data_IF_894133746216
#
_entry.id   IF_894133746216
#
_cell.length_a   1.000
_cell.length_b   1.000
_cell.length_c   1.000
_cell.angle_alpha   90.00
_cell.angle_beta   90.00
_cell.angle_gamma   90.00
#
_symmetry.space_group_name_H-M   'P 1'
#
loop_
_entity.id
_entity.type
_entity.pdbx_description
1 polymer ?
#
# COMPACT_ATOMS: atom_id res chain seq x y z
N UNK A 1 -12.05 -20.12 -16.26
CA UNK A 1 -11.78 -18.55 -16.60
C UNK A 1 -10.85 -19.06 -17.88
N UNK A 2 -10.40 -18.24 -19.56
CA UNK A 2 -9.63 -18.42 -20.45
C UNK A 2 -8.88 -17.21 -19.44
N UNK A 3 -7.40 -17.62 -19.67
CA UNK A 3 -5.79 -16.78 -19.65
C UNK A 3 -6.56 -14.92 -20.18
N UNK A 4 -6.63 -15.18 -21.34
CA UNK A 4 -7.37 -14.31 -22.06
C UNK A 4 -8.11 -12.95 -21.61
N UNK A 5 -9.55 -14.10 -20.88
CA UNK A 5 -10.64 -12.66 -20.26
C UNK A 5 -9.90 -12.27 -19.18
N UNK A 6 -9.15 -12.98 -18.30
CA UNK A 6 -8.51 -12.18 -17.19
C UNK A 6 -7.95 -11.29 -17.57
N UNK A 7 -6.83 -11.43 -18.42
CA UNK A 7 -6.32 -10.37 -19.00
C UNK A 7 -6.99 -9.00 -19.93
N UNK A 8 -7.71 -9.63 -20.29
CA UNK A 8 -8.87 -8.21 -20.92
C UNK A 8 -9.47 -6.97 -19.55
N UNK A 9 -9.54 -8.25 -18.40
CA UNK A 9 -10.26 -7.27 -17.41
C UNK A 9 -8.87 -6.87 -16.53
N UNK A 10 -7.95 -6.92 -16.46
CA UNK A 10 -6.57 -6.55 -16.45
C UNK A 10 -6.76 -4.42 -16.00
N UNK A 11 -6.44 -3.80 -15.67
CA UNK A 11 -6.86 -2.24 -15.23
C UNK A 11 -5.99 -1.77 -16.81
N UNK A 12 -4.80 -1.91 -16.78
CA UNK A 12 -4.23 -1.01 -18.35
C UNK A 12 -4.95 -1.30 -19.27
N UNK A 13 -5.43 -2.70 -19.88
CA UNK A 13 -6.24 -3.59 -21.11
C UNK A 13 -7.42 -2.54 -20.99
N UNK A 14 -8.21 -2.03 -20.10
CA UNK A 14 -9.00 -1.04 -20.13
C UNK A 14 -9.48 0.55 -19.63
N UNK A 15 -7.85 0.97 -19.29
CA UNK A 15 -8.14 1.84 -18.97
C UNK A 15 -8.72 3.14 -19.66
N UNK A 16 -7.19 3.08 -20.80
CA UNK A 16 -7.18 3.92 -21.87
C UNK A 16 -8.16 3.91 -22.70
N UNK A 17 -9.61 2.97 -22.82
CA UNK A 17 -10.33 2.47 -23.68
C UNK A 17 -11.55 3.36 -22.95
N UNK A 18 -11.55 2.93 -21.46
CA UNK A 18 -12.94 3.94 -20.78
C UNK A 18 -12.15 5.38 -19.79
N UNK A 19 -11.11 5.81 -20.49
CA UNK A 19 -11.00 6.88 -19.62
C UNK A 19 -11.48 8.22 -19.69
N UNK A 20 -12.04 8.29 -20.36
CA UNK A 20 -13.54 9.26 -20.44
C UNK A 20 -14.30 9.19 -19.19
N UNK A 21 -15.02 7.62 -18.81
CA UNK A 21 -16.48 7.26 -18.23
C UNK A 21 -15.32 6.82 -16.49
N UNK A 22 -14.49 6.95 -16.33
CA UNK A 22 -13.36 6.38 -14.90
C UNK A 22 -12.69 7.57 -14.09
N UNK A 23 -12.36 7.43 -12.95
CA UNK A 23 -11.92 7.81 -12.46
C UNK A 23 -10.30 8.29 -12.93
N UNK A 24 -9.82 9.34 -12.72
CA UNK A 24 -8.26 9.80 -12.95
C UNK A 24 -7.40 8.90 -12.52
N UNK A 25 -6.37 8.40 -12.90
CA UNK A 25 -5.67 7.03 -12.39
C UNK A 25 -4.63 7.43 -13.41
N UNK A 26 -3.03 7.03 -12.57
CA UNK A 26 -1.75 7.03 -12.92
C UNK A 26 -1.45 5.11 -12.43
N UNK A 27 -0.81 4.59 -13.98
CA UNK A 27 -0.18 3.66 -13.15
C UNK A 27 1.41 3.35 -13.36
N UNK A 28 1.60 2.72 -12.47
CA UNK A 28 3.28 2.55 -11.98
C UNK A 28 3.69 0.68 -12.34
N UNK A 29 4.56 0.76 -12.98
CA UNK A 29 5.09 -0.27 -13.30
C UNK A 29 5.85 -0.54 -11.78
N UNK A 30 5.17 -1.91 -11.23
CA UNK A 30 5.78 -2.65 -10.52
C UNK A 30 7.46 -3.34 -11.07
N UNK A 31 8.83 -2.56 -10.09
CA UNK A 31 9.34 -3.31 -10.35
C UNK A 31 9.89 -4.79 -9.48
N UNK A 32 11.01 -5.71 -9.92
CA UNK A 32 11.52 -6.57 -9.53
C UNK A 32 11.66 -6.35 -8.25
N UNK A 33 12.39 -5.34 -7.19
CA UNK A 33 12.30 -5.27 -5.65
C UNK A 33 11.09 -5.35 -5.31
N UNK A 34 10.23 -4.06 -5.54
CA UNK A 34 8.66 -3.84 -4.66
C UNK A 34 7.83 -5.45 -5.30
N UNK A 35 8.18 -6.21 -6.30
CA UNK A 35 7.48 -7.08 -6.18
C UNK A 35 7.72 -8.48 -5.01
N UNK A 36 9.07 -8.74 -5.13
CA UNK A 36 9.49 -9.60 -4.24
C UNK A 36 9.33 -8.41 -2.76
N UNK A 37 9.55 -7.55 -2.47
CA UNK A 37 8.95 -6.96 -0.71
C UNK A 37 7.29 -6.95 -0.89
N UNK A 38 6.54 -7.24 -1.96
CA UNK A 38 5.02 -7.24 -1.62
C UNK A 38 4.96 -8.48 -1.34
N UNK A 39 5.45 -9.50 -2.50
CA UNK A 39 5.75 -10.89 -1.63
C UNK A 39 6.03 -11.76 -0.60
N UNK A 40 6.46 -10.85 0.57
CA UNK A 40 7.33 -10.96 1.16
C UNK A 40 5.81 -11.38 2.51
N UNK A 41 6.26 -12.63 2.90
CA UNK A 41 5.11 -12.97 3.81
C UNK A 41 5.34 -12.60 5.62
N UNK A 42 7.16 -12.38 5.49
CA UNK A 42 7.69 -11.35 6.64
C UNK A 42 6.82 -10.61 7.78
N UNK A 43 7.40 -9.96 8.50
CA UNK A 43 6.67 -8.75 9.17
C UNK A 43 6.58 -7.61 8.18
N UNK A 44 5.48 -6.82 8.65
CA UNK A 44 5.34 -5.77 7.78
C UNK A 44 6.13 -4.84 8.03
N UNK A 45 7.06 -4.20 7.78
CA UNK A 45 8.31 -3.29 7.94
C UNK A 45 8.05 -2.33 6.42
N UNK A 46 7.64 -1.17 6.88
CA UNK A 46 7.65 -0.13 5.80
C UNK A 46 9.18 0.60 5.01
N UNK A 47 9.08 0.87 3.74
CA UNK A 47 10.43 0.91 3.45
C UNK A 47 10.73 2.49 3.78
N UNK A 48 12.39 2.41 3.69
CA UNK A 48 12.67 3.61 4.46
C UNK A 48 12.60 4.53 3.74
N UNK A 49 11.79 6.00 3.94
CA UNK A 49 11.26 7.12 3.52
C UNK A 49 9.96 7.11 3.09
N UNK A 50 9.18 6.04 3.28
CA UNK A 50 7.76 5.83 2.61
C UNK A 50 6.85 6.59 3.64
N UNK A 51 7.20 7.07 4.79
CA UNK A 51 6.56 7.77 5.60
C UNK A 51 6.71 8.88 5.73
N UNK A 52 5.98 10.41 6.01
CA UNK A 52 6.68 11.75 6.23
C UNK A 52 7.32 10.90 8.03
N UNK A 53 8.44 12.20 7.89
CA UNK A 53 9.11 12.45 9.13
C UNK A 53 8.04 12.76 10.25
N UNK A 54 8.24 12.14 10.98
CA UNK A 54 7.24 12.44 12.31
C UNK A 54 7.42 14.08 12.59
N UNK A 55 6.78 14.82 12.68
CA UNK A 55 6.53 15.65 13.13
C UNK A 55 6.13 15.71 14.67
N UNK A 56 7.22 15.67 15.40
CA UNK A 56 7.26 15.66 16.76
C UNK A 56 6.87 17.25 16.93
N UNK A 57 5.70 17.96 17.67
CA UNK A 57 5.20 19.02 18.11
C UNK A 57 5.83 19.30 19.62
N UNK A 58 7.29 19.45 19.47
CA UNK A 58 7.53 20.32 20.76
C UNK A 58 6.61 21.06 21.42
N UNK A 59 5.44 21.16 21.45
CA UNK A 59 4.70 22.29 22.55
C UNK A 59 5.69 21.75 23.37
N UNK A 60 7.09 22.42 24.37
CA UNK A 60 6.98 22.93 24.96
C UNK A 60 6.22 24.60 25.69
N UNK A 61 5.22 23.97 26.64
CA UNK A 61 4.75 24.85 27.89
C UNK A 61 4.06 23.89 28.53
N UNK A 62 4.06 23.48 29.94
CA UNK A 62 3.31 23.91 30.82
C UNK A 62 2.62 21.99 31.44
N UNK A 63 3.16 22.01 32.47
CA UNK A 63 2.02 21.09 33.66
C UNK A 63 1.71 19.65 33.83
N UNK A 64 2.63 18.99 33.84
CA UNK A 64 2.28 17.54 34.77
C UNK A 64 1.04 16.98 34.65
N UNK A 65 0.36 16.09 34.39
CA UNK A 65 -0.17 14.41 34.49
C UNK A 65 -0.06 13.36 34.41
N UNK A 66 0.38 12.75 35.45
CA UNK A 66 1.40 11.54 35.34
C UNK A 66 0.51 10.50 34.69
N UNK A 67 1.22 9.62 33.50
CA UNK A 67 1.30 8.30 32.80
C UNK A 67 2.67 7.66 32.76
N UNK A 68 3.42 7.33 33.93
CA UNK A 68 4.49 6.47 33.64
C UNK A 68 3.48 5.18 33.56
N UNK A 69 4.05 4.62 32.38
CA UNK A 69 4.28 3.62 31.99
C UNK A 69 3.74 2.64 30.37
N UNK A 70 4.56 3.01 29.56
CA UNK A 70 4.74 2.74 28.56
C UNK A 70 6.33 2.75 27.63
N UNK A 71 7.24 2.35 28.71
CA UNK A 71 8.83 2.51 28.89
C UNK A 71 9.05 0.70 28.90
N UNK A 72 8.39 -0.28 28.35
CA UNK A 72 8.30 -1.68 28.28
C UNK A 72 7.87 -2.43 27.45
N UNK A 73 8.21 -1.68 25.73
CA UNK A 73 7.97 -2.48 25.09
C UNK A 73 9.39 -2.17 24.03
N UNK A 74 10.57 -1.75 24.62
CA UNK A 74 11.87 -1.76 23.91
C UNK A 74 12.12 -3.47 24.01
N UNK A 75 12.14 -4.37 23.45
CA UNK A 75 12.42 -5.50 22.85
C UNK A 75 13.65 -4.95 22.19
N UNK A 76 14.73 -5.67 22.54
CA UNK A 76 16.30 -5.39 22.20
C UNK A 76 15.77 -6.40 20.67
N UNK A 77 15.12 -6.18 20.02
CA UNK A 77 15.24 -6.61 18.96
C UNK A 77 15.85 -5.12 17.84
N UNK A 78 16.88 -5.42 17.27
CA UNK A 78 17.89 -5.16 16.07
C UNK A 78 16.79 -3.88 15.15
N UNK A 79 16.55 -3.24 15.18
CA UNK A 79 16.05 -2.37 14.18
C UNK A 79 15.53 -2.41 12.66
N UNK A 80 14.78 -3.78 12.41
CA UNK A 80 14.95 -4.24 11.16
C UNK A 80 14.49 -2.86 10.13
N UNK A 81 15.48 -2.81 9.26
CA UNK A 81 15.98 -1.61 8.55
C UNK A 81 14.98 -2.08 7.25
N UNK A 82 13.80 -1.24 6.97
CA UNK A 82 12.70 -1.72 5.45
C UNK A 82 13.98 -1.93 4.67
N UNK A 83 13.15 -1.96 3.57
CA UNK A 83 13.76 -2.25 2.08
C UNK A 83 14.36 -0.78 1.66
N UNK A 84 14.95 -0.45 0.79
CA UNK A 84 15.42 0.73 0.07
C UNK A 84 14.46 0.72 -1.14
N UNK A 85 13.83 1.62 -1.14
CA UNK A 85 13.21 1.42 -2.36
C UNK A 85 12.47 3.37 -3.01
N UNK A 86 13.41 3.79 -2.75
CA UNK A 86 13.28 5.89 -2.75
C UNK A 86 12.70 5.79 -4.40
N UNK A 87 13.03 5.73 -5.62
CA UNK A 87 12.74 5.78 -6.90
C UNK A 87 11.67 5.29 -6.61
N UNK A 88 10.98 4.47 -6.29
CA UNK A 88 9.41 3.41 -6.17
C UNK A 88 8.56 4.60 -5.51
N UNK A 89 8.95 4.83 -4.35
CA UNK A 89 8.24 5.76 -2.87
C UNK A 89 8.22 7.23 -3.82
N UNK A 90 8.94 7.70 -4.27
CA UNK A 90 9.49 9.08 -5.06
C UNK A 90 8.12 8.87 -6.23
N UNK A 91 8.09 7.73 -6.93
CA UNK A 91 6.99 7.66 -8.10
C UNK A 91 5.76 7.81 -7.63
N UNK A 92 5.40 6.89 -6.30
CA UNK A 92 4.08 6.62 -5.71
C UNK A 92 3.92 8.18 -5.76
N UNK A 93 4.69 8.94 -4.88
CA UNK A 93 4.38 10.03 -3.92
C UNK A 93 4.01 11.36 -4.94
N UNK A 94 4.72 11.12 -6.33
CA UNK A 94 4.56 12.31 -7.37
C UNK A 94 3.13 11.74 -8.25
N UNK A 95 2.48 10.21 -8.35
CA UNK A 95 1.44 10.01 -8.76
C UNK A 95 0.28 10.49 -8.02
N UNK A 96 0.41 10.49 -6.44
CA UNK A 96 -0.61 11.10 -5.90
C UNK A 96 -0.58 12.66 -5.66
N UNK A 97 0.60 13.49 -5.61
CA UNK A 97 0.39 15.24 -5.80
C UNK A 97 -0.38 14.94 -7.57
N UNK A 98 -0.60 14.45 -8.28
CA UNK A 98 -1.01 14.31 -9.95
C UNK A 98 -2.06 14.29 -9.55
N UNK A 99 -2.43 13.24 -8.90
CA UNK A 99 -3.98 12.96 -8.50
C UNK A 99 -5.16 14.21 -7.66
N UNK A 100 -4.58 14.78 -7.03
CA UNK A 100 -4.65 15.75 -5.85
C UNK A 100 -4.62 15.75 -4.87
N UNK A 101 -3.41 15.14 -4.50
CA UNK A 101 -2.67 15.13 -2.88
C UNK A 101 -3.66 13.95 -2.41
N UNK A 102 -4.43 13.50 -3.14
CA UNK A 102 -5.02 12.01 -2.24
C UNK A 102 -5.36 10.84 -3.57
N UNK A 103 -5.43 9.49 -3.23
CA UNK A 103 -5.98 8.58 -4.26
C UNK A 103 -5.96 7.39 -3.44
N UNK A 104 -6.30 6.58 -4.11
CA UNK A 104 -6.78 4.58 -3.60
C UNK A 104 -5.75 3.46 -4.24
N UNK A 105 -4.93 2.84 -3.95
CA UNK A 105 -4.35 2.11 -4.22
C UNK A 105 -5.32 1.04 -5.12
N UNK A 106 -4.97 0.37 -6.23
CA UNK A 106 -5.03 -0.96 -6.85
C UNK A 106 -4.01 -1.50 -7.10
N UNK A 107 -4.19 -2.76 -7.71
CA UNK A 107 -3.26 -3.72 -8.27
C UNK A 107 -4.39 -4.12 -10.03
N UNK A 108 -3.87 -4.90 -10.96
CA UNK A 108 -4.25 -5.22 -12.19
C UNK A 108 -5.70 -5.27 -12.03
N UNK A 109 -5.86 -6.23 -11.05
CA UNK A 109 -7.19 -6.64 -10.82
C UNK A 109 -8.25 -5.89 -9.94
N UNK A 110 -7.27 -6.13 -8.70
CA UNK A 110 -8.06 -5.90 -7.17
C UNK A 110 -7.43 -4.57 -6.43
N UNK A 111 -8.75 -3.94 -5.46
CA UNK A 111 -8.58 -2.98 -4.57
C UNK A 111 -8.16 -3.55 -3.24
N UNK A 112 -7.67 -2.78 -2.57
CA UNK A 112 -7.13 -3.19 -0.77
C UNK A 112 -8.28 -3.26 0.17
N UNK A 113 -9.42 -3.84 -0.63
CA UNK A 113 -10.95 -3.22 0.39
C UNK A 113 -10.80 -4.20 1.46
N UNK A 114 -10.46 -5.31 1.60
CA UNK A 114 -10.49 -6.01 2.45
C UNK A 114 -8.99 -5.42 3.73
N UNK A 115 -8.14 -4.38 3.40
CA UNK A 115 -7.03 -4.17 4.09
C UNK A 115 -7.55 -2.53 4.99
N UNK A 116 -8.64 -2.02 5.11
CA UNK A 116 -9.22 -0.91 5.24
C UNK A 116 -9.06 -0.76 6.89
N UNK A 117 -8.73 -1.59 7.58
CA UNK A 117 -8.60 -2.37 8.88
C UNK A 117 -7.66 -1.83 9.36
N UNK A 118 -5.76 -1.64 8.46
CA UNK A 118 -4.91 -1.67 9.35
C UNK A 118 -5.14 -0.04 8.74
N UNK A 119 -5.87 0.88 8.22
CA UNK A 119 -5.35 2.31 7.50
C UNK A 119 -5.71 3.08 9.31
N UNK A 120 -4.90 3.71 9.44
CA UNK A 120 -5.29 5.07 10.41
C UNK A 120 -6.43 5.91 10.46
N UNK A 121 -7.13 5.88 8.99
CA UNK A 121 -8.66 6.82 8.66
C UNK A 121 -9.41 5.88 8.34
N UNK A 122 -9.24 4.23 8.72
CA UNK A 122 -10.05 3.43 8.18
C UNK A 122 -10.88 3.27 6.77
N UNK A 123 -10.36 3.88 5.90
CA UNK A 123 -10.09 4.17 4.52
C UNK A 123 -9.35 4.02 3.67
N UNK A 124 -9.54 2.97 2.29
CA UNK A 124 -8.42 2.99 0.85
C UNK A 124 -8.06 4.46 0.63
N UNK A 125 -8.34 5.94 1.30
CA UNK A 125 -7.33 7.50 1.10
C UNK A 125 -5.79 6.97 1.36
N UNK A 126 -5.10 6.88 0.61
CA UNK A 126 -3.53 7.39 0.70
C UNK A 126 -3.39 8.90 0.54
N UNK A 127 -2.24 9.44 1.23
CA UNK A 127 -1.68 10.32 1.16
C UNK A 127 0.20 10.33 0.78
N UNK A 128 0.63 9.14 0.97
CA UNK A 128 2.10 8.47 0.70
C UNK A 128 2.15 7.63 0.49
N UNK A 129 3.65 7.01 0.40
CA UNK A 129 3.99 6.11 -0.29
C UNK A 129 3.69 4.63 0.78
N UNK A 130 3.79 5.02 1.62
CA UNK A 130 3.84 3.92 3.08
C UNK A 130 2.04 4.05 3.64
N UNK A 131 0.98 4.78 3.32
CA UNK A 131 0.14 4.51 3.14
C UNK A 131 -0.24 3.63 2.23
N UNK A 132 0.08 3.22 0.84
CA UNK A 132 -0.06 2.21 -0.30
C UNK A 132 0.49 0.80 0.43
N UNK A 133 2.10 1.25 0.44
CA UNK A 133 2.58 -0.07 1.08
C UNK A 133 1.97 -0.79 2.38
N UNK A 134 1.37 -0.12 3.19
CA UNK A 134 0.49 -0.69 4.02
C UNK A 134 -0.69 -1.72 3.69
N UNK A 135 -1.73 -1.03 2.88
CA UNK A 135 -2.91 -1.41 2.50
C UNK A 135 -2.64 -2.47 1.70
N UNK A 136 -1.17 -2.86 0.62
CA UNK A 136 -1.26 -3.58 -0.29
C UNK A 136 -0.76 -4.46 0.69
N UNK A 137 0.27 -4.46 1.26
CA UNK A 137 0.73 -5.89 2.02
C UNK A 137 -0.08 -6.61 2.50
N UNK A 138 -1.34 -5.62 3.31
CA UNK A 138 -2.05 -6.13 4.07
C UNK A 138 -3.28 -6.53 3.83
N UNK A 139 -3.37 -6.94 2.52
CA UNK A 139 -4.80 -7.39 1.55
C UNK A 139 -4.27 -9.07 0.77
N UNK A 140 -5.31 -9.92 1.09
CA UNK A 140 -5.61 -10.81 0.61
C UNK A 140 -6.18 -10.83 -0.76
N UNK A 141 -6.77 -10.07 -1.56
CA UNK A 141 -6.97 -9.70 -2.51
C UNK A 141 -5.93 -9.24 -3.44
N UNK A 142 -5.06 -8.31 -2.81
CA UNK A 142 -3.51 -8.16 -3.52
C UNK A 142 -2.78 -9.39 -3.95
N UNK A 143 -2.43 -10.15 -2.46
CA UNK A 143 -1.79 -11.64 -2.57
C UNK A 143 -2.32 -12.34 -3.80
N UNK A 144 -3.88 -12.80 -3.98
CA UNK A 144 -4.55 -12.80 -4.92
C UNK A 144 -3.73 -12.59 -6.24
N UNK A 145 -3.63 -11.29 -6.70
CA UNK A 145 -3.39 -10.80 -7.61
C UNK A 145 -2.24 -10.78 -8.26
N UNK A 146 -0.86 -10.85 -7.36
CA UNK A 146 0.33 -11.40 -7.43
C UNK A 146 0.61 -12.83 -7.41
N UNK A 147 -0.14 -13.57 -7.15
CA UNK A 147 0.11 -15.17 -6.71
C UNK A 147 -0.80 -15.94 -7.70
N UNK A 148 -1.63 -15.82 -7.78
CA UNK A 148 -2.87 -16.67 -8.16
C UNK A 148 -4.10 -16.11 -9.28
N UNK A 149 -3.37 -15.20 -10.08
CA UNK A 149 -4.29 -14.67 -10.67
C UNK A 149 -5.26 -15.37 -12.11
N UNK A 150 -4.71 -16.16 -12.74
CA UNK A 150 -5.40 -17.58 -13.41
C UNK A 150 -5.92 -18.56 -12.55
N UNK A 151 -6.00 -18.47 -11.71
CA UNK A 151 -6.32 -19.74 -10.89
C UNK A 151 -8.08 -19.84 -11.20
N UNK A 152 -8.29 -20.72 -11.46
CA UNK A 152 -9.80 -20.65 -11.52
C UNK A 152 -10.50 -21.58 -10.44
N UNK A 153 -10.76 -20.66 -9.18
CA UNK A 153 -11.82 -21.58 -8.07
C UNK A 153 -13.13 -22.61 -8.59
N UNK A 154 -12.45 -23.77 -8.07
CA UNK A 154 -13.49 -24.56 -8.38
C UNK A 154 -14.11 -24.81 -6.87
N UNK A 155 -14.18 -24.10 -5.86
CA UNK A 155 -14.76 -23.88 -4.80
C UNK A 155 -15.90 -23.02 -4.05
N UNK A 156 -17.04 -22.93 -5.03
CA UNK A 156 -18.18 -22.05 -4.37
C UNK A 156 -19.40 -23.20 -5.12
N UNK A 157 -19.84 -23.94 -4.69
CA UNK A 157 -21.28 -24.23 -4.78
C UNK A 157 -22.25 -23.28 -3.70
#
# INVERSE_FOLDING_TARGET
MKVNDVMACSFPSWYEKFKKCTIKSIVIPLTTDVLAYMQDNGTLVLPEGSQPEPEYRTNTEDESDAYEDWEHCRTTGTSVEGPKLEEFNAKVNDAIKKLGGSAFPKLNWSSPKDASWIALNKSLRCSTAGDVYLLLKSSNFVAHDLTSPFKVNYERK
#
